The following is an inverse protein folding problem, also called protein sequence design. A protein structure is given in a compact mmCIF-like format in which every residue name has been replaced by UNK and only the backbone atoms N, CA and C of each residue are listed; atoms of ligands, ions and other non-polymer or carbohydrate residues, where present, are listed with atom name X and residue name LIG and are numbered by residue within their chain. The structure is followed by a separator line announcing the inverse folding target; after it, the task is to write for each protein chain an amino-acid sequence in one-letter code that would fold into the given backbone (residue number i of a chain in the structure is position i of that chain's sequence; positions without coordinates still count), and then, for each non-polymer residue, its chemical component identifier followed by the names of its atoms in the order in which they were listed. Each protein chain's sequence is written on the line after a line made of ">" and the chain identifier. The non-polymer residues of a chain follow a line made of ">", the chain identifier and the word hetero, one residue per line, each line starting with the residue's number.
data_IF_183565990885
#
_entry.id   IF_183565990885
#
_cell.length_a   1.000
_cell.length_b   1.000
_cell.length_c   1.000
_cell.angle_alpha   90.00
_cell.angle_beta   90.00
_cell.angle_gamma   90.00
#
_symmetry.space_group_name_H-M   'P 1'
#
loop_
_entity.id
_entity.type
_entity.pdbx_description
1 polymer ?
#
# COMPACT_ATOMS: atom_id res chain seq x y z
N UNK A 1 -21.79 8.95 33.23
CA UNK A 1 -21.11 7.68 33.50
C UNK A 1 -22.19 6.18 33.06
N UNK A 2 -21.49 5.29 32.96
CA UNK A 2 -21.87 4.70 31.65
C UNK A 2 -22.83 3.34 32.39
N UNK A 3 -23.82 3.11 32.45
CA UNK A 3 -24.76 1.95 32.77
C UNK A 3 -24.40 0.52 32.32
N UNK A 4 -23.15 0.24 31.22
CA UNK A 4 -22.24 -0.76 30.66
C UNK A 4 -21.29 -1.30 32.42
N UNK A 5 -20.65 -0.57 32.86
CA UNK A 5 -19.88 -0.74 34.08
C UNK A 5 -20.29 -1.39 34.95
N UNK A 6 -21.88 -1.22 35.25
CA UNK A 6 -22.49 -2.07 36.40
C UNK A 6 -22.67 -3.25 36.76
N UNK A 7 -23.26 -4.06 35.44
CA UNK A 7 -23.19 -5.59 35.28
C UNK A 7 -21.96 -6.55 35.50
N UNK A 8 -20.97 -5.42 34.84
CA UNK A 8 -19.29 -6.18 35.40
C UNK A 8 -19.17 -6.47 36.28
N UNK A 9 -19.14 -5.32 37.21
CA UNK A 9 -18.94 -4.94 38.29
C UNK A 9 -19.48 -5.65 39.46
N UNK A 10 -20.51 -5.65 39.19
CA UNK A 10 -21.23 -7.18 40.22
C UNK A 10 -20.94 -8.44 39.95
N UNK A 11 -20.78 -8.87 38.68
CA UNK A 11 -20.54 -10.00 38.46
C UNK A 11 -18.97 -10.33 38.76
N UNK A 12 -18.00 -9.45 39.38
CA UNK A 12 -16.81 -9.84 39.71
C UNK A 12 -16.57 -10.06 41.15
N UNK A 13 -17.69 -9.24 41.83
CA UNK A 13 -17.32 -9.11 42.96
C UNK A 13 -18.32 -9.96 43.62
N UNK A 14 -19.26 -10.43 42.90
CA UNK A 14 -20.39 -11.87 43.25
C UNK A 14 -18.87 -13.31 43.03
N UNK A 15 -18.31 -13.59 41.67
CA UNK A 15 -16.79 -14.48 41.49
C UNK A 15 -16.32 -14.28 42.80
N UNK A 16 -15.72 -13.22 43.05
CA UNK A 16 -14.71 -12.98 43.94
C UNK A 16 -15.02 -13.37 45.53
N UNK A 17 -16.14 -12.82 45.72
CA UNK A 17 -17.10 -13.24 47.32
C UNK A 17 -17.14 -14.44 47.03
N UNK A 18 -17.69 -15.23 45.64
CA UNK A 18 -18.09 -17.28 46.31
C UNK A 18 -16.91 -17.91 46.11
N UNK A 19 -15.65 -17.38 45.48
CA UNK A 19 -14.19 -18.30 45.54
C UNK A 19 -13.69 -18.00 46.83
N UNK A 20 -13.56 -16.74 47.24
CA UNK A 20 -13.01 -16.66 48.85
C UNK A 20 -13.85 -17.19 49.67
N UNK A 21 -14.71 -16.85 49.76
CA UNK A 21 -16.16 -17.54 50.72
C UNK A 21 -15.42 -19.19 50.64
N UNK A 22 -15.48 -19.54 49.64
CA UNK A 22 -15.30 -21.43 49.99
C UNK A 22 -13.79 -21.46 50.01
N UNK A 23 -12.91 -20.77 49.27
CA UNK A 23 -11.36 -21.12 49.97
C UNK A 23 -10.91 -20.88 51.58
N UNK A 24 -11.81 -19.51 52.29
CA UNK A 24 -11.52 -19.40 53.45
C UNK A 24 -12.26 -20.55 54.68
N UNK A 25 -13.52 -21.06 54.08
CA UNK A 25 -14.36 -21.71 54.57
C UNK A 25 -13.73 -23.11 54.31
N UNK A 26 -13.00 -23.69 53.58
CA UNK A 26 -12.12 -24.98 53.72
C UNK A 26 -11.21 -24.59 54.10
N UNK A 27 -10.52 -23.93 54.33
CA UNK A 27 -8.96 -23.93 55.48
C UNK A 27 -9.39 -23.20 56.89
N UNK A 28 -10.80 -22.76 56.99
CA UNK A 28 -11.00 -21.86 58.54
C UNK A 28 -12.66 -22.56 58.98
N UNK A 29 -13.17 -23.25 58.57
CA UNK A 29 -14.45 -23.86 58.25
C UNK A 29 -15.69 -22.24 58.94
N UNK A 30 -17.05 -23.19 59.43
CA UNK A 30 -18.05 -22.20 59.11
C UNK A 30 -18.28 -21.18 60.49
N UNK A 31 -17.06 -19.94 60.48
CA UNK A 31 -16.97 -18.95 61.44
C UNK A 31 -17.48 -17.75 60.99
N UNK A 32 -18.08 -16.92 61.81
CA UNK A 32 -18.34 -15.56 61.51
C UNK A 32 -17.80 -14.25 60.60
N UNK A 33 -16.29 -15.10 60.83
CA UNK A 33 -15.36 -14.13 60.23
C UNK A 33 -14.99 -14.29 59.16
N UNK A 34 -15.25 -15.37 58.79
CA UNK A 34 -14.77 -15.90 57.02
C UNK A 34 -15.99 -15.19 56.40
N UNK A 35 -17.17 -15.02 56.84
CA UNK A 35 -18.44 -14.37 56.13
C UNK A 35 -17.79 -12.73 55.73
N UNK A 36 -17.48 -11.76 56.92
CA UNK A 36 -16.91 -10.86 56.95
C UNK A 36 -16.05 -10.63 56.18
N UNK A 37 -14.97 -11.22 56.06
CA UNK A 37 -13.61 -11.46 55.02
C UNK A 37 -13.55 -11.72 53.59
N UNK A 38 -14.64 -12.72 53.27
CA UNK A 38 -14.86 -13.11 51.85
C UNK A 38 -15.85 -11.66 51.46
N UNK A 39 -17.23 -11.03 52.25
CA UNK A 39 -17.49 -9.90 51.77
C UNK A 39 -16.60 -8.62 51.45
N UNK A 40 -15.53 -8.53 52.51
CA UNK A 40 -14.52 -7.42 52.45
C UNK A 40 -13.90 -7.44 50.96
N UNK A 41 -13.10 -8.64 51.09
CA UNK A 41 -12.32 -9.01 49.11
C UNK A 41 -12.99 -9.23 48.69
N UNK A 42 -14.31 -9.68 48.29
CA UNK A 42 -14.88 -9.00 47.03
C UNK A 42 -15.63 -7.86 46.65
N UNK A 43 -15.85 -6.45 47.83
CA UNK A 43 -15.96 -5.32 47.96
C UNK A 43 -15.01 -4.88 46.59
N UNK A 44 -13.84 -4.86 48.11
CA UNK A 44 -12.71 -4.17 47.90
C UNK A 44 -11.81 -5.05 46.67
N UNK A 45 -11.90 -6.39 46.44
CA UNK A 45 -10.98 -6.93 44.92
C UNK A 45 -12.22 -6.68 43.88
N UNK A 46 -13.26 -6.53 43.77
CA UNK A 46 -13.85 -6.05 42.83
C UNK A 46 -13.77 -4.63 42.56
N UNK A 47 -13.40 -3.74 43.24
CA UNK A 47 -13.62 -2.41 42.87
C UNK A 47 -11.93 -2.18 42.22
N UNK A 48 -11.06 -3.32 42.91
CA UNK A 48 -9.26 -3.31 42.26
C UNK A 48 -9.56 -4.10 40.52
N UNK A 49 -10.48 -5.00 40.87
CA UNK A 49 -10.49 -5.38 39.46
C UNK A 49 -11.28 -4.59 38.56
N UNK A 50 -12.32 -3.92 38.78
CA UNK A 50 -13.36 -3.07 38.03
C UNK A 50 -12.13 -1.32 37.75
N UNK A 51 -11.47 -1.12 38.86
CA UNK A 51 -10.16 -0.24 38.50
C UNK A 51 -9.02 0.07 37.24
N UNK A 52 -8.53 -1.57 37.79
CA UNK A 52 -7.25 -1.77 36.76
C UNK A 52 -7.76 -2.63 35.96
N UNK A 53 -9.10 -2.83 35.53
CA UNK A 53 -9.40 -3.29 34.04
C UNK A 53 -9.03 -2.31 33.35
N UNK A 54 -7.61 -2.57 32.35
CA UNK A 54 -7.00 -2.27 31.24
C UNK A 54 -8.18 -1.70 30.25
N UNK A 55 -8.57 -0.18 29.88
CA UNK A 55 -9.71 0.24 29.35
C UNK A 55 -10.08 -0.85 27.77
N UNK A 56 -11.16 -1.23 28.05
CA UNK A 56 -11.52 -2.39 26.89
C UNK A 56 -11.03 -1.96 25.94
N UNK A 57 -10.20 -2.84 24.84
CA UNK A 57 -9.69 -3.06 24.07
C UNK A 57 -10.91 -2.51 23.12
N UNK A 58 -10.53 -1.24 22.68
CA UNK A 58 -11.87 -0.72 22.16
C UNK A 58 -11.78 -1.61 20.42
N UNK A 59 -12.79 -2.12 20.19
CA UNK A 59 -12.81 -3.04 18.77
C UNK A 59 -12.75 -1.67 18.08
N UNK A 60 -12.28 -1.53 16.68
CA UNK A 60 -12.05 -0.30 15.98
C UNK A 60 -13.25 -0.20 15.54
N UNK A 61 -13.43 1.36 15.72
CA UNK A 61 -14.68 1.98 15.67
C UNK A 61 -15.22 1.37 13.75
N UNK A 62 -16.47 1.18 13.67
CA UNK A 62 -17.06 0.50 12.73
C UNK A 62 -16.71 1.33 11.41
N UNK A 63 -16.30 3.03 11.51
CA UNK A 63 -15.74 3.63 10.98
C UNK A 63 -14.17 3.43 10.65
N UNK A 64 -13.20 3.18 11.40
CA UNK A 64 -12.06 2.73 11.23
C UNK A 64 -11.56 1.18 10.40
N UNK A 65 -12.99 -0.04 10.56
CA UNK A 65 -13.04 -1.22 9.77
C UNK A 65 -13.55 -0.68 8.57
N UNK A 66 -14.10 0.57 8.22
CA UNK A 66 -14.56 0.71 6.41
C UNK A 66 -13.30 1.90 6.18
N UNK A 67 -12.44 2.14 7.06
CA UNK A 67 -11.27 2.40 6.56
C UNK A 67 -10.38 1.11 5.69
N UNK A 68 -10.11 0.55 6.72
CA UNK A 68 -9.30 -0.61 6.36
C UNK A 68 -9.64 -1.64 5.57
N UNK A 69 -10.80 -1.57 5.30
CA UNK A 69 -12.16 -2.30 4.48
C UNK A 69 -11.58 -2.00 3.09
N UNK A 70 -12.04 -0.63 2.73
CA UNK A 70 -11.57 -0.02 1.37
C UNK A 70 -9.82 -0.54 1.35
N UNK A 71 -9.10 -0.06 2.08
CA UNK A 71 -7.84 0.34 1.39
C UNK A 71 -7.51 -1.26 1.12
N UNK A 72 -8.00 -2.33 1.91
CA UNK A 72 -7.36 -3.48 1.78
C UNK A 72 -7.99 -3.76 0.18
N UNK A 73 -9.24 -4.03 0.08
CA UNK A 73 -10.18 -4.27 -0.83
C UNK A 73 -10.29 -3.57 -2.07
N UNK A 74 -10.06 -2.33 -2.19
CA UNK A 74 -9.88 -1.07 -3.27
C UNK A 74 -8.57 -0.34 -3.76
N UNK A 75 -7.78 0.62 -2.83
CA UNK A 75 -7.21 1.14 -2.87
C UNK A 75 -5.44 0.25 -2.91
N UNK A 76 -5.83 -0.69 -2.38
CA UNK A 76 -3.88 -1.00 -2.71
C UNK A 76 -4.26 -2.38 -3.94
N UNK A 77 -5.58 -3.13 -4.24
CA UNK A 77 -5.45 -3.86 -5.57
C UNK A 77 -5.42 -2.69 -6.58
N UNK A 78 -5.85 -1.81 -6.65
CA UNK A 78 -5.62 -1.07 -8.09
C UNK A 78 -4.50 -0.78 -8.21
N UNK A 79 -3.42 -0.13 -6.85
CA UNK A 79 -2.63 0.33 -7.18
C UNK A 79 -1.25 -0.76 -7.26
N UNK A 80 -1.57 -2.10 -6.80
CA UNK A 80 -0.97 -3.28 -6.98
C UNK A 80 -0.97 -3.79 -8.45
N UNK A 81 -2.13 -3.41 -9.05
CA UNK A 81 -1.99 -3.64 -10.42
C UNK A 81 -1.55 -2.66 -11.44
N UNK A 82 -1.27 -1.39 -11.01
CA UNK A 82 -0.84 -0.98 -11.77
C UNK A 82 0.74 -0.69 -11.43
N UNK A 83 1.38 -1.09 -10.64
CA UNK A 83 2.99 -1.43 -10.45
C UNK A 83 3.17 -2.80 -11.41
N UNK A 84 2.77 -3.52 -10.72
CA UNK A 84 2.96 -4.82 -11.50
C UNK A 84 2.75 -4.87 -13.23
N UNK A 85 2.05 -3.63 -13.95
CA UNK A 85 1.75 -3.31 -15.36
C UNK A 85 3.16 -2.60 -15.76
N UNK A 86 3.13 -1.74 -14.62
CA UNK A 86 4.35 -0.90 -14.59
C UNK A 86 5.96 -1.46 -14.96
N UNK A 87 6.22 -2.66 -13.25
CA UNK A 87 7.42 -2.95 -14.14
C UNK A 87 6.88 -4.47 -15.00
N UNK A 88 6.47 -4.63 -15.61
CA UNK A 88 5.97 -5.81 -16.58
C UNK A 88 6.70 -4.91 -17.97
N UNK A 89 6.25 -3.61 -18.08
CA UNK A 89 6.76 -2.79 -19.42
C UNK A 89 7.87 -2.46 -19.26
N UNK A 90 8.47 -2.17 -18.01
CA UNK A 90 9.94 -2.49 -17.73
C UNK A 90 11.14 -2.72 -18.57
N UNK A 91 10.64 -4.15 -17.62
CA UNK A 91 11.05 -5.38 -17.90
C UNK A 91 11.11 -5.80 -19.53
N UNK A 92 9.79 -5.86 -20.16
CA UNK A 92 9.78 -5.63 -21.44
C UNK A 92 10.83 -4.56 -22.65
N UNK A 93 10.57 -3.66 -22.02
CA UNK A 93 11.51 -2.43 -22.28
C UNK A 93 13.02 -2.86 -21.86
N UNK A 94 13.62 -2.80 -21.13
CA UNK A 94 14.78 -3.41 -20.74
C UNK A 94 15.02 -3.77 -21.80
N UNK A 95 14.67 -5.77 -22.42
CA UNK A 95 14.69 -6.96 -22.39
C UNK A 95 14.74 -6.02 -24.35
N UNK A 96 13.89 -5.64 -24.60
CA UNK A 96 14.22 -4.94 -26.36
C UNK A 96 15.37 -4.13 -26.74
N UNK A 97 15.46 -3.50 -25.60
CA UNK A 97 16.61 -2.29 -25.19
C UNK A 97 17.77 -2.91 -25.69
N UNK A 98 18.58 -4.24 -24.88
CA UNK A 98 19.07 -4.91 -24.83
C UNK A 98 19.38 -5.77 -26.27
N UNK A 99 18.59 -5.92 -26.85
CA UNK A 99 18.27 -6.75 -28.05
C UNK A 99 19.08 -5.58 -29.33
N UNK A 100 17.95 -4.33 -29.12
CA UNK A 100 19.00 -3.30 -30.11
C UNK A 100 20.14 -2.94 -29.56
N UNK A 101 20.77 -2.80 -28.72
CA UNK A 101 22.06 -2.67 -28.16
C UNK A 101 22.75 -4.27 -29.26
N UNK A 102 22.76 -4.78 -28.62
CA UNK A 102 23.17 -6.29 -29.27
C UNK A 102 23.31 -5.84 -30.90
N UNK A 103 22.09 -5.80 -31.37
CA UNK A 103 21.93 -5.75 -33.10
C UNK A 103 22.91 -4.12 -33.45
N UNK A 104 23.35 -3.39 -32.43
CA UNK A 104 23.84 -2.13 -33.35
C UNK A 104 24.65 -2.31 -33.02
N UNK A 105 25.71 -3.59 -31.98
CA UNK A 105 27.06 -3.65 -32.03
C UNK A 105 27.58 -4.58 -32.87
N UNK A 106 26.54 -5.75 -33.37
CA UNK A 106 26.96 -6.71 -34.42
C UNK A 106 27.06 -5.62 -36.08
N UNK A 107 26.33 -4.81 -35.69
CA UNK A 107 26.46 -3.73 -37.19
C UNK A 107 27.39 -3.13 -37.02
N UNK A 108 27.96 -2.18 -36.22
CA UNK A 108 28.98 -2.01 -36.16
C UNK A 108 30.09 -2.30 -36.41
N UNK A 109 30.06 -3.59 -35.73
CA UNK A 109 31.52 -4.81 -35.99
C UNK A 109 31.77 -5.02 -37.15
N UNK A 110 30.28 -5.27 -38.23
CA UNK A 110 30.46 -5.53 -39.34
C UNK A 110 30.42 -4.79 -40.68
N UNK A 111 30.26 -2.95 -39.83
CA UNK A 111 31.24 -2.01 -40.91
C UNK A 111 32.50 -1.70 -40.65
N UNK A 112 32.63 -1.77 -39.00
CA UNK A 112 34.16 -2.00 -39.07
C UNK A 112 35.24 -3.09 -39.84
N UNK A 113 34.66 -4.57 -39.83
CA UNK A 113 35.37 -5.19 -40.85
C UNK A 113 35.37 -5.66 -41.97
N UNK A 114 34.40 -4.54 -42.70
CA UNK A 114 33.99 -4.02 -44.04
C UNK A 114 35.34 -2.72 -44.43
N UNK A 115 35.35 -1.89 -43.61
CA UNK A 115 36.17 -0.39 -43.53
C UNK A 115 37.74 -1.15 -43.79
N UNK A 116 37.75 -2.41 -42.85
CA UNK A 116 39.37 -3.22 -42.48
C UNK A 116 39.70 -3.64 -44.05
N UNK A 117 38.51 -4.53 -44.38
CA UNK A 117 39.31 -5.29 -45.76
C UNK A 117 39.18 -4.65 -46.71
N UNK A 118 38.51 -2.71 -47.23
CA UNK A 118 38.87 -2.64 -48.07
C UNK A 118 37.83 -2.86 -49.38
N UNK A 119 36.60 -3.45 -48.73
CA UNK A 119 35.85 -4.14 -49.92
C UNK A 119 34.33 -3.36 -50.05
N UNK A 120 34.28 -2.09 -48.90
CA UNK A 120 33.19 -1.52 -48.90
C UNK A 120 32.49 -0.33 -50.14
N UNK A 121 31.86 -1.26 -50.60
CA UNK A 121 30.72 -0.38 -52.05
C UNK A 121 30.20 0.78 -51.21
N UNK A 122 30.05 1.71 -52.12
CA UNK A 122 28.97 2.80 -51.44
C UNK A 122 27.44 2.39 -51.13
N UNK A 123 27.03 1.15 -52.11
CA UNK A 123 25.83 1.11 -51.69
C UNK A 123 25.62 0.27 -50.76
N UNK A 124 27.09 -0.39 -49.91
CA UNK A 124 26.98 -1.15 -48.55
C UNK A 124 26.96 -0.05 -47.45
N UNK A 125 27.82 0.46 -47.72
CA UNK A 125 27.72 1.27 -46.44
C UNK A 125 26.49 2.32 -46.60
N UNK A 126 25.24 2.38 -47.47
CA UNK A 126 24.23 2.98 -47.42
C UNK A 126 23.63 2.54 -46.57
N UNK A 127 23.36 1.57 -47.44
CA UNK A 127 22.32 0.08 -46.25
C UNK A 127 23.14 -0.08 -45.27
N UNK A 128 23.89 -0.17 -44.55
CA UNK A 128 24.42 -0.05 -43.06
C UNK A 128 23.80 0.98 -42.22
N UNK A 129 24.37 2.23 -42.87
CA UNK A 129 23.89 3.28 -42.51
C UNK A 129 22.45 3.44 -42.31
N UNK A 130 21.45 2.93 -42.87
CA UNK A 130 19.96 3.42 -43.27
C UNK A 130 19.57 2.12 -41.61
N UNK A 131 19.89 0.80 -42.14
CA UNK A 131 19.71 0.03 -40.66
C UNK A 131 20.45 0.24 -39.33
N UNK A 132 21.70 0.82 -39.12
CA UNK A 132 22.05 1.62 -37.91
C UNK A 132 21.10 3.09 -37.53
N UNK A 133 20.52 4.05 -38.46
CA UNK A 133 19.57 4.89 -38.04
C UNK A 133 18.34 3.91 -37.88
N UNK A 134 17.78 3.37 -38.22
CA UNK A 134 16.57 2.28 -37.87
C UNK A 134 16.42 1.83 -36.49
N UNK A 135 18.10 1.06 -36.18
CA UNK A 135 17.93 0.43 -34.70
C UNK A 135 18.04 1.67 -33.81
N UNK A 136 18.64 3.05 -34.09
CA UNK A 136 19.14 3.56 -33.02
C UNK A 136 17.69 4.76 -32.83
N UNK A 137 16.59 4.93 -34.24
CA UNK A 137 15.22 5.71 -33.69
C UNK A 137 14.62 4.48 -32.93
N UNK A 138 14.51 3.25 -33.16
CA UNK A 138 13.78 1.97 -32.70
C UNK A 138 14.57 2.70 -30.75
N UNK A 139 15.46 2.85 -30.62
CA UNK A 139 16.33 2.96 -29.33
C UNK A 139 15.80 4.37 -28.85
N UNK A 140 15.52 5.12 -29.39
CA UNK A 140 14.77 6.63 -29.25
C UNK A 140 13.19 6.30 -28.64
N UNK A 141 12.37 5.61 -29.43
CA UNK A 141 11.41 5.50 -28.82
C UNK A 141 11.40 4.64 -27.77
N UNK A 142 11.85 3.54 -27.49
CA UNK A 142 11.82 2.52 -25.96
C UNK A 142 12.48 3.45 -24.92
N UNK A 143 13.30 4.36 -25.45
CA UNK A 143 13.83 5.50 -23.59
C UNK A 143 12.32 6.43 -23.41
N UNK A 144 11.93 6.80 -24.62
CA UNK A 144 10.54 7.53 -24.45
C UNK A 144 9.57 7.11 -23.97
N UNK A 145 9.78 5.68 -23.87
CA UNK A 145 8.55 4.73 -22.97
C UNK A 145 9.56 4.57 -21.54
N UNK A 146 10.64 4.34 -21.30
CA UNK A 146 11.10 4.35 -20.23
C UNK A 146 10.64 5.69 -19.38
N UNK A 147 10.66 6.77 -20.09
CA UNK A 147 10.23 8.19 -18.98
C UNK A 147 8.72 7.92 -18.78
N UNK A 148 7.73 7.67 -19.77
CA UNK A 148 6.62 7.19 -19.58
C UNK A 148 6.15 6.28 -18.47
N UNK A 149 7.24 5.06 -18.26
CA UNK A 149 6.83 4.64 -17.29
C UNK A 149 7.75 5.37 -15.70
N UNK A 150 8.48 5.89 -15.42
CA UNK A 150 9.20 6.71 -14.69
C UNK A 150 7.47 7.50 -14.03
N UNK A 151 7.08 8.37 -15.35
CA UNK A 151 6.02 9.05 -14.81
C UNK A 151 4.82 8.08 -14.30
N UNK A 152 4.71 7.14 -14.78
CA UNK A 152 3.44 5.95 -14.62
C UNK A 152 3.85 5.77 -12.77
N UNK A 153 5.27 5.14 -12.26
CA UNK A 153 5.66 4.98 -10.90
C UNK A 153 5.71 6.10 -10.14
N UNK A 154 5.85 7.06 -11.01
CA UNK A 154 6.15 8.58 -9.43
C UNK A 154 4.17 9.25 -9.35
N UNK A 155 3.36 8.48 -10.13
CA UNK A 155 1.84 8.89 -9.53
C UNK A 155 1.61 7.73 -8.77
N UNK A 156 2.00 6.29 -9.18
CA UNK A 156 1.47 5.08 -8.05
C UNK A 156 2.07 6.03 -6.76
N UNK A 157 3.19 6.02 -6.57
CA UNK A 157 3.89 7.17 -5.31
C UNK A 157 2.83 7.88 -4.70
N UNK A 158 2.33 9.22 -5.34
CA UNK A 158 1.55 9.96 -5.00
C UNK A 158 0.51 9.62 -4.54
N UNK A 159 0.28 8.50 -5.30
CA UNK A 159 -0.98 7.98 -4.74
C UNK A 159 -1.22 7.32 -3.51
N UNK A 160 -0.31 6.78 -3.50
CA UNK A 160 0.05 6.09 -2.01
C UNK A 160 0.49 7.33 -0.94
N UNK A 161 1.01 7.84 -1.07
CA UNK A 161 1.18 9.38 -0.30
C UNK A 161 -0.09 9.80 0.29
N UNK A 162 -0.92 9.83 -0.75
CA UNK A 162 -2.09 10.49 -0.68
C UNK A 162 -3.03 9.79 0.39
N UNK A 163 -2.93 8.55 0.38
CA UNK A 163 -3.68 7.36 0.98
C UNK A 163 -2.77 7.18 2.63
N UNK A 164 -1.55 7.16 2.57
CA UNK A 164 -0.74 7.00 3.47
C UNK A 164 -0.78 8.42 4.78
N UNK A 165 -1.24 9.90 4.26
CA UNK A 165 -1.39 11.05 4.77
C UNK A 165 -3.41 11.16 5.40
N UNK A 166 -3.94 10.67 4.57
CA UNK A 166 -5.67 10.41 5.06
C UNK A 166 -5.38 8.97 6.26
N UNK A 167 -4.93 8.01 5.83
CA UNK A 167 -4.59 7.52 7.02
C UNK A 167 -4.26 8.08 8.19
N UNK A 168 -3.28 8.38 7.91
CA UNK A 168 -2.60 8.81 9.15
C UNK A 168 -3.43 10.00 9.95
N UNK A 169 -3.87 10.56 9.53
CA UNK A 169 -5.16 11.78 9.64
C UNK A 169 -6.11 11.27 10.66
N UNK A 170 -6.51 10.22 9.74
CA UNK A 170 -8.11 9.32 10.57
C UNK A 170 -7.08 8.50 12.44
N UNK A 171 -6.32 7.75 12.37
CA UNK A 171 -5.51 7.18 13.11
C UNK A 171 -5.43 8.41 14.31
N UNK A 172 -4.65 9.60 13.90
CA UNK A 172 -4.57 10.37 14.63
C UNK A 172 -5.83 11.01 15.44
N UNK A 173 -6.97 11.27 14.56
CA UNK A 173 -8.89 11.69 15.09
C UNK A 173 -9.54 10.99 14.81
N UNK A 174 -9.91 9.95 15.58
CA UNK A 174 -10.89 8.81 14.87
C UNK A 174 -12.32 9.54 14.95
N UNK A 175 -12.36 10.30 15.55
CA UNK A 175 -13.46 10.37 15.43
C UNK A 175 -14.24 11.27 14.59
N UNK A 176 -12.66 11.59 13.61
CA UNK A 176 -13.55 12.35 12.38
C UNK A 176 -13.18 11.82 11.09
N UNK A 177 -13.52 10.51 11.23
CA UNK A 177 -13.27 9.98 9.99
C UNK A 177 -13.55 9.89 8.80
N UNK A 178 -14.95 10.18 8.83
CA UNK A 178 -15.88 11.02 7.42
C UNK A 178 -15.48 12.38 7.44
N UNK A 179 -14.41 13.14 7.66
CA UNK A 179 -14.04 14.34 7.56
C UNK A 179 -12.66 14.18 6.71
N UNK A 180 -11.53 13.14 7.03
CA UNK A 180 -10.44 12.85 6.72
C UNK A 180 -10.05 11.55 5.56
N UNK A 181 -10.78 11.30 5.96
CA UNK A 181 -11.49 9.69 4.81
C UNK A 181 -12.67 9.91 3.74
N UNK A 182 -12.45 10.49 2.47
CA UNK A 182 -13.41 9.97 1.75
C UNK A 182 -12.99 9.52 0.66
N UNK A 183 -13.39 8.38 0.51
CA UNK A 183 -13.46 7.51 -0.53
C UNK A 183 -13.61 7.89 -2.02
N UNK A 184 -14.51 8.44 -2.24
CA UNK A 184 -15.15 8.82 -3.25
C UNK A 184 -14.30 10.34 -4.19
N UNK A 185 -13.75 10.82 -3.42
CA UNK A 185 -12.90 12.34 -3.55
C UNK A 185 -11.48 11.69 -3.61
N UNK A 186 -11.03 10.36 -2.84
CA UNK A 186 -9.89 10.07 -2.57
C UNK A 186 -9.47 9.08 -3.82
N UNK A 187 -10.54 8.19 -4.19
CA UNK A 187 -10.29 7.48 -5.78
C UNK A 187 -10.51 8.51 -6.85
N UNK A 188 -10.96 9.89 -6.62
CA UNK A 188 -10.97 10.87 -7.80
C UNK A 188 -9.72 11.24 -8.12
N UNK A 189 -9.34 11.47 -6.56
CA UNK A 189 -7.70 12.25 -6.78
C UNK A 189 -6.74 11.00 -7.84
N UNK A 190 -6.90 9.75 -7.37
CA UNK A 190 -6.33 8.85 -7.71
C UNK A 190 -6.66 8.54 -9.52
N UNK A 191 -7.95 8.61 -9.66
CA UNK A 191 -8.13 8.66 -10.98
C UNK A 191 -7.61 9.50 -11.74
N UNK A 192 -7.34 11.09 -11.26
CA UNK A 192 -6.99 12.22 -11.66
C UNK A 192 -5.06 11.98 -11.88
N UNK A 193 -4.69 11.03 -11.30
CA UNK A 193 -3.20 10.80 -11.04
C UNK A 193 -3.02 10.08 -12.07
N UNK A 194 -3.60 8.88 -12.33
CA UNK A 194 -3.54 7.63 -13.36
C UNK A 194 -4.34 8.57 -14.84
N UNK A 195 -4.90 9.45 -14.98
CA UNK A 195 -5.26 9.99 -16.01
C UNK A 195 -4.25 11.19 -16.98
N UNK A 196 -3.47 11.77 -15.60
CA UNK A 196 -2.18 12.30 -16.32
C UNK A 196 -1.26 11.69 -16.52
N UNK A 197 -0.80 10.21 -15.98
CA UNK A 197 0.68 9.40 -16.54
C UNK A 197 0.43 8.56 -16.97
N UNK A 198 -1.34 8.16 -17.66
CA UNK A 198 -1.95 7.14 -18.38
C UNK A 198 -2.28 7.90 -19.52
N UNK A 199 -1.82 8.75 -19.65
CA UNK A 199 -1.99 9.17 -21.14
C UNK A 199 -1.53 8.08 -22.75
N UNK A 200 -1.91 7.21 -22.67
CA UNK A 200 -2.46 6.94 -24.65
C UNK A 200 -3.27 8.08 -24.79
N UNK A 201 -2.29 8.74 -25.60
CA UNK A 201 -2.74 9.42 -26.63
C UNK A 201 -4.24 8.89 -27.45
N UNK A 202 -5.29 9.50 -26.77
CA UNK A 202 -6.24 8.96 -27.50
C UNK A 202 -6.59 10.18 -28.22
N UNK A 203 -6.08 10.49 -29.87
CA UNK A 203 -5.90 11.14 -30.74
C UNK A 203 -5.15 12.88 -31.26
N UNK A 204 -4.65 12.42 -31.30
CA UNK A 204 -3.50 13.35 -32.40
C UNK A 204 -2.50 13.26 -32.97
N UNK A 205 -2.47 12.44 -34.67
CA UNK A 205 -1.93 11.52 -35.19
C UNK A 205 -0.89 13.00 -35.74
N UNK A 206 -1.04 14.23 -35.54
CA UNK A 206 0.05 14.87 -35.91
C UNK A 206 0.80 16.04 -35.42
N UNK A 207 1.86 15.63 -35.42
CA UNK A 207 2.91 17.57 -34.58
C UNK A 207 3.60 16.58 -33.62
N UNK A 208 4.44 15.47 -33.93
CA UNK A 208 6.24 14.86 -33.11
C UNK A 208 6.91 16.07 -33.98
N UNK A 209 7.06 17.22 -33.16
CA UNK A 209 8.48 17.78 -33.98
C UNK A 209 9.48 17.16 -33.03
N UNK A 210 10.79 16.63 -34.31
CA UNK A 210 11.86 16.27 -33.36
C UNK A 210 12.62 17.39 -33.04
N UNK A 211 13.22 17.82 -32.62
CA UNK A 211 14.64 18.57 -32.05
C UNK A 211 15.80 17.56 -31.86
#
# INVERSE_FOLDING_TARGET
>A
MNNTSLPILLRSICVLGIVSFVALFLFFGAVPQVLFASLTIAVLGGFLVSYFQMKPRKLPSEELYQVLFSLNNILLPKLVRQLDYSCQDSSNSVDQLASLFKQLSEQSNKICGLLSSKELTAEQCQRATEKVKKIHNQIILLLQFGDRTQQMQSGILEALHLISNQVEAVLNDPNKTTTYFDEDRLLEAINKIESRTNNQEDKNSDDVTYF
#
